data_IF_810309686275
#
_entry.id   IF_810309686275
#
_cell.length_a   1.000
_cell.length_b   1.000
_cell.length_c   1.000
_cell.angle_alpha   90.00
_cell.angle_beta   90.00
_cell.angle_gamma   90.00
#
_symmetry.space_group_name_H-M   'P 1'
#
loop_
_entity.id
_entity.type
_entity.pdbx_description
1 polymer ?
#
# COMPACT_ATOMS: atom_id res chain seq x y z
N UNK A 1 -22.91 -8.15 6.32
CA UNK A 1 -22.92 -8.90 4.69
C UNK A 1 -23.51 -7.45 3.75
N UNK A 2 -22.45 -6.89 4.12
CA UNK A 2 -22.56 -5.70 2.81
C UNK A 2 -21.40 -5.13 1.65
N UNK A 3 -20.36 -6.03 1.95
CA UNK A 3 -19.34 -6.17 0.37
C UNK A 3 -20.16 -6.36 -0.88
N UNK A 4 -21.06 -7.82 -0.76
CA UNK A 4 -21.50 -8.23 -2.12
C UNK A 4 -22.36 -7.62 -2.79
N UNK A 5 -22.99 -6.42 -2.38
CA UNK A 5 -24.11 -5.54 -2.92
C UNK A 5 -23.39 -4.58 -4.24
N UNK A 6 -21.88 -3.83 -3.64
CA UNK A 6 -21.65 -2.57 -4.07
C UNK A 6 -20.71 -3.29 -5.48
N UNK A 7 -20.14 -4.34 -5.66
CA UNK A 7 -19.12 -4.96 -6.59
C UNK A 7 -20.44 -4.89 -7.84
N UNK A 8 -21.53 -5.38 -8.23
CA UNK A 8 -22.86 -5.55 -9.23
C UNK A 8 -22.53 -3.75 -9.54
N UNK A 9 -22.52 -2.80 -9.57
CA UNK A 9 -22.62 -1.33 -9.99
C UNK A 9 -21.55 -1.09 -10.30
N UNK A 10 -20.36 -1.88 -10.74
CA UNK A 10 -19.17 -1.60 -11.51
C UNK A 10 -19.07 -2.04 -12.93
N UNK A 11 -19.05 -1.57 -14.08
CA UNK A 11 -19.53 -2.59 -15.09
C UNK A 11 -17.82 -3.42 -15.39
N UNK A 12 -18.10 -4.33 -16.29
CA UNK A 12 -16.85 -4.70 -16.85
C UNK A 12 -15.60 -3.45 -17.34
N UNK A 13 -16.97 -2.52 -18.49
CA UNK A 13 -16.25 -1.88 -18.88
C UNK A 13 -15.77 -0.40 -18.46
N UNK A 14 -15.32 0.49 -18.65
CA UNK A 14 -13.88 0.00 -19.69
C UNK A 14 -12.99 -0.78 -19.32
N UNK A 15 -12.72 -1.44 -20.83
CA UNK A 15 -11.51 -2.53 -20.57
C UNK A 15 -10.13 -1.66 -21.11
N UNK A 16 -9.20 -1.50 -20.13
CA UNK A 16 -7.94 -0.78 -20.22
C UNK A 16 -6.99 -1.48 -20.13
N UNK A 17 -5.67 -1.56 -21.04
CA UNK A 17 -4.69 -2.13 -20.97
C UNK A 17 -3.73 -2.10 -19.51
N UNK A 18 -3.30 -2.97 -19.03
CA UNK A 18 -2.36 -3.23 -17.93
C UNK A 18 -0.75 -3.79 -18.86
N UNK A 19 -0.19 -3.61 -17.51
CA UNK A 19 1.39 -4.19 -17.80
C UNK A 19 1.13 -5.34 -16.77
N UNK A 20 1.75 -6.66 -17.46
CA UNK A 20 1.92 -7.83 -16.68
C UNK A 20 2.91 -8.28 -17.12
N UNK A 21 3.83 -8.43 -15.97
CA UNK A 21 5.04 -9.24 -16.22
C UNK A 21 4.79 -10.94 -16.13
N UNK A 22 5.70 -11.21 -17.28
CA UNK A 22 5.41 -12.46 -18.42
C UNK A 22 6.17 -13.69 -17.81
N UNK A 23 6.26 -14.41 -17.14
CA UNK A 23 7.58 -15.28 -16.61
C UNK A 23 7.87 -16.09 -17.91
N UNK A 24 6.50 -16.36 -19.03
CA UNK A 24 7.74 -17.47 -19.87
C UNK A 24 8.52 -16.17 -20.82
N UNK A 25 8.16 -15.02 -20.95
CA UNK A 25 9.00 -14.12 -21.94
C UNK A 25 10.24 -13.39 -20.95
N UNK A 26 9.72 -13.44 -19.31
CA UNK A 26 10.25 -12.55 -19.12
C UNK A 26 10.79 -10.69 -19.30
N UNK A 27 9.23 -10.58 -20.11
CA UNK A 27 9.27 -9.33 -20.18
C UNK A 27 7.90 -9.16 -19.89
N UNK A 28 7.27 -7.77 -20.00
CA UNK A 28 6.08 -7.21 -19.24
C UNK A 28 5.58 -6.78 -20.56
N UNK A 29 4.42 -7.67 -20.74
CA UNK A 29 3.34 -7.40 -21.74
C UNK A 29 1.91 -7.16 -21.33
N UNK A 30 1.33 -6.40 -22.62
CA UNK A 30 0.33 -5.84 -22.08
C UNK A 30 -0.84 -5.99 -22.60
N UNK A 31 -2.14 -6.50 -21.04
CA UNK A 31 -2.90 -7.57 -21.28
C UNK A 31 -4.05 -6.57 -21.19
N UNK A 32 -5.62 -6.73 -21.75
CA UNK A 32 -6.68 -5.98 -21.25
C UNK A 32 -7.09 -6.77 -19.79
N UNK A 33 -6.96 -5.21 -19.18
CA UNK A 33 -8.25 -5.55 -17.97
C UNK A 33 -9.27 -5.10 -17.40
N UNK A 34 -9.99 -5.22 -16.66
CA UNK A 34 -11.11 -4.89 -16.76
C UNK A 34 -11.34 -3.39 -15.52
N UNK A 35 -12.02 -2.27 -15.69
CA UNK A 35 -12.36 -1.43 -15.09
C UNK A 35 -12.31 -1.63 -13.27
N UNK A 36 -12.90 -2.71 -12.91
CA UNK A 36 -13.15 -3.24 -11.43
C UNK A 36 -12.03 -4.31 -10.87
N UNK A 37 -11.46 -4.87 -11.64
CA UNK A 37 -9.65 -5.67 -11.25
C UNK A 37 -9.09 -4.53 -11.19
N UNK A 38 -8.95 -3.09 -11.91
CA UNK A 38 -8.23 -2.18 -12.05
C UNK A 38 -8.45 -1.41 -10.62
N UNK A 39 -9.47 -1.31 -10.35
CA UNK A 39 -9.97 -0.31 -9.35
C UNK A 39 -9.58 -1.50 -7.64
N UNK A 40 -9.46 -2.83 -7.78
CA UNK A 40 -9.38 -3.45 -6.94
C UNK A 40 -7.97 -3.36 -6.48
N UNK A 41 -7.22 -3.63 -7.69
CA UNK A 41 -5.76 -3.92 -7.60
C UNK A 41 -4.99 -2.60 -7.15
N UNK A 42 -5.44 -1.13 -7.16
CA UNK A 42 -4.87 -0.18 -7.10
C UNK A 42 -5.27 0.55 -5.55
N UNK A 43 -5.87 -0.52 -5.04
CA UNK A 43 -6.27 -0.13 -3.54
C UNK A 43 -5.83 -1.53 -2.85
N UNK A 44 -5.19 -2.20 -3.46
CA UNK A 44 -3.95 -3.38 -2.86
C UNK A 44 -2.44 -3.42 -2.69
N UNK A 45 -2.40 -4.30 -2.07
CA UNK A 45 -0.36 -3.55 -1.53
C UNK A 45 -0.55 -2.35 -0.23
N UNK A 46 -1.18 -2.35 0.37
CA UNK A 46 -1.22 -1.12 1.91
C UNK A 46 -0.38 -2.18 2.95
N UNK A 47 -0.93 -3.39 3.28
CA UNK A 47 -0.14 -4.61 4.16
C UNK A 47 0.48 -4.89 3.41
N UNK A 48 0.71 -5.05 1.92
CA UNK A 48 2.19 -5.94 1.31
C UNK A 48 3.72 -4.65 1.78
N UNK A 49 3.25 -3.74 1.85
CA UNK A 49 3.84 -2.58 1.87
C UNK A 49 4.39 -1.95 3.43
N UNK A 50 3.75 -2.21 4.19
CA UNK A 50 4.13 -2.48 5.74
C UNK A 50 4.80 -3.79 6.04
N UNK A 51 4.22 -4.75 5.78
CA UNK A 51 5.38 -5.98 6.31
C UNK A 51 6.52 -5.53 5.68
N UNK A 52 6.82 -4.90 4.43
CA UNK A 52 8.24 -4.82 4.29
C UNK A 52 8.74 -3.85 4.54
N UNK A 53 8.38 -3.15 5.56
CA UNK A 53 8.53 -1.67 6.31
C UNK A 53 9.13 -2.67 7.64
N UNK A 54 8.12 -3.58 7.78
CA UNK A 54 8.40 -4.03 9.46
C UNK A 54 9.67 -5.17 9.36
N UNK A 55 9.83 -5.71 8.03
CA UNK A 55 10.37 -6.66 8.07
C UNK A 55 12.12 -5.83 7.53
N UNK A 56 12.10 -4.50 7.75
CA UNK A 56 13.60 -3.93 7.11
C UNK A 56 13.79 -3.58 8.60
N UNK A 57 12.96 -3.05 9.22
CA UNK A 57 13.00 -2.81 10.57
C UNK A 57 13.72 -3.94 11.42
N UNK A 58 12.65 -4.95 11.30
CA UNK A 58 12.65 -6.40 12.17
C UNK A 58 14.29 -6.80 12.11
N UNK A 59 14.89 -6.79 10.73
CA UNK A 59 15.99 -7.19 10.79
C UNK A 59 17.51 -6.98 11.22
N UNK A 60 17.10 -5.77 11.64
CA UNK A 60 17.87 -5.14 12.62
C UNK A 60 17.49 -5.33 14.18
N UNK A 61 17.18 -6.21 14.72
CA UNK A 61 16.18 -6.39 15.42
C UNK A 61 16.15 -7.77 16.14
N UNK A 62 17.55 -8.34 15.69
CA UNK A 62 17.20 -9.92 16.10
C UNK A 62 17.22 -10.14 17.81
N UNK A 63 15.23 -10.77 17.86
CA UNK A 63 15.52 -10.72 19.48
C UNK A 63 15.59 -12.27 19.62
N UNK A 64 15.95 -12.51 20.43
CA UNK A 64 16.69 -14.59 20.91
C UNK A 64 15.51 -15.32 21.31
N UNK A 65 14.34 -14.52 21.70
CA UNK A 65 13.54 -15.66 22.60
C UNK A 65 11.96 -14.57 22.04
N UNK A 66 11.21 -16.23 21.43
CA UNK A 66 9.97 -15.20 20.62
C UNK A 66 8.63 -15.65 20.99
N UNK A 67 8.36 -14.42 22.19
CA UNK A 67 7.06 -14.13 22.55
C UNK A 67 6.91 -13.23 23.37
N UNK A 68 8.01 -12.56 24.20
CA UNK A 68 7.60 -11.13 24.59
C UNK A 68 8.11 -10.29 23.87
N UNK A 69 9.03 -10.21 23.24
CA UNK A 69 10.06 -8.97 22.28
C UNK A 69 9.11 -8.76 21.05
N UNK A 70 7.85 -9.93 20.62
CA UNK A 70 7.70 -9.85 19.37
C UNK A 70 6.29 -8.73 19.61
N UNK A 71 5.81 -8.77 20.44
CA UNK A 71 4.40 -7.55 20.76
C UNK A 71 4.87 -6.65 20.98
N UNK A 72 6.54 -6.06 21.61
CA UNK A 72 7.20 -4.89 21.83
C UNK A 72 7.15 -4.25 20.83
N UNK A 73 8.10 -5.36 19.72
CA UNK A 73 8.69 -4.67 18.94
C UNK A 73 7.87 -4.59 17.70
N UNK A 74 6.73 -5.16 17.00
CA UNK A 74 5.22 -4.36 16.79
C UNK A 74 4.66 -3.59 17.02
N UNK A 75 4.85 -3.18 18.27
CA UNK A 75 3.82 -1.95 19.00
C UNK A 75 4.34 -0.43 18.57
N UNK A 76 6.27 -0.96 18.90
CA UNK A 76 6.97 0.27 18.14
C UNK A 76 7.32 0.53 16.73
N UNK A 77 6.91 -0.58 16.25
CA UNK A 77 7.05 -0.23 14.37
C UNK A 77 5.83 0.28 14.40
N UNK A 78 4.92 -0.38 14.61
CA UNK A 78 3.31 0.13 14.29
C UNK A 78 3.40 1.81 14.27
N UNK A 79 3.88 2.18 16.12
CA UNK A 79 4.11 3.35 16.15
C UNK A 79 5.07 4.45 15.27
N UNK A 80 6.48 3.68 14.92
CA UNK A 80 6.92 4.79 14.08
C UNK A 80 6.64 4.60 12.89
N UNK A 81 5.92 3.73 12.81
CA UNK A 81 5.03 4.19 10.85
C UNK A 81 4.17 5.11 10.79
N UNK A 82 3.05 5.25 12.06
CA UNK A 82 1.68 5.72 12.20
C UNK A 82 2.40 7.29 12.57
N UNK A 83 3.98 7.06 13.62
CA UNK A 83 4.31 8.68 13.44
C UNK A 83 5.27 9.32 12.23
N UNK A 84 5.74 8.44 11.06
CA UNK A 84 6.40 8.83 9.80
C UNK A 84 4.92 9.22 9.04
N UNK A 85 3.78 8.62 8.91
CA UNK A 85 2.72 8.31 8.11
C UNK A 85 1.99 10.21 8.68
N UNK A 86 2.04 10.67 9.70
CA UNK A 86 1.52 11.91 10.30
C UNK A 86 2.43 12.85 9.76
N UNK A 87 4.15 12.69 9.66
CA UNK A 87 4.73 13.82 9.67
C UNK A 87 4.95 13.69 8.01
N UNK A 88 4.74 12.79 7.40
CA UNK A 88 4.46 12.91 5.65
C UNK A 88 2.96 13.67 5.54
N UNK A 89 1.95 13.45 6.15
CA UNK A 89 0.99 14.36 6.00
C UNK A 89 0.87 15.74 6.40
N UNK A 90 1.82 15.99 7.46
CA UNK A 90 2.17 17.23 8.05
C UNK A 90 2.82 17.97 6.80
N UNK A 91 3.89 17.57 6.80
CA UNK A 91 5.06 17.86 5.10
C UNK A 91 3.67 18.23 3.84
N UNK A 92 3.29 17.99 3.21
CA UNK A 92 2.50 17.56 2.38
C UNK A 92 1.06 18.36 2.68
N UNK A 93 0.88 19.19 3.41
CA UNK A 93 0.13 19.76 4.41
C UNK A 93 0.47 21.55 4.16
N UNK A 94 1.62 21.21 4.94
CA UNK A 94 2.65 22.56 4.33
C UNK A 94 2.96 22.99 3.26
N UNK A 95 3.41 21.91 2.07
CA UNK A 95 3.60 22.27 0.91
C UNK A 95 2.24 23.02 0.20
N UNK A 96 1.10 22.39 0.53
CA UNK A 96 0.15 22.73 0.01
C UNK A 96 -0.49 24.04 0.15
N UNK A 97 -0.12 24.42 1.87
CA UNK A 97 -0.54 25.84 2.15
C UNK A 97 0.08 26.78 1.59
N UNK A 98 1.85 26.55 1.82
CA UNK A 98 2.90 27.45 1.31
C UNK A 98 2.64 27.77 -0.28
N UNK A 99 2.64 27.07 -1.18
CA UNK A 99 1.78 27.08 -2.40
C UNK A 99 0.63 27.66 -2.78
N UNK A 100 -0.17 28.03 -1.96
CA UNK A 100 -1.28 28.86 -1.54
C UNK A 100 -1.37 30.40 -1.61
N UNK A 101 -0.40 30.31 -0.50
CA UNK A 101 0.21 31.62 0.13
C UNK A 101 1.06 32.28 -1.31
N UNK A 102 1.62 31.56 -1.99
CA UNK A 102 2.95 31.88 -3.24
C UNK A 102 1.88 32.52 -4.40
N UNK A 103 1.06 32.64 -4.15
CA UNK A 103 -0.61 33.53 -5.20
C UNK A 103 -0.67 34.72 -4.53
#
# INVERSE_FOLDING_TARGET
>A
MLFAVSLNRLSHEPVRSAQRFTRRSNKKVEIPQPHLIKKYNEGMGGVDVMDRLLGAIDQNYEARNGVGTFSALVSTSLSSQDALLLHCKLHKATDAITTHIAL
#
